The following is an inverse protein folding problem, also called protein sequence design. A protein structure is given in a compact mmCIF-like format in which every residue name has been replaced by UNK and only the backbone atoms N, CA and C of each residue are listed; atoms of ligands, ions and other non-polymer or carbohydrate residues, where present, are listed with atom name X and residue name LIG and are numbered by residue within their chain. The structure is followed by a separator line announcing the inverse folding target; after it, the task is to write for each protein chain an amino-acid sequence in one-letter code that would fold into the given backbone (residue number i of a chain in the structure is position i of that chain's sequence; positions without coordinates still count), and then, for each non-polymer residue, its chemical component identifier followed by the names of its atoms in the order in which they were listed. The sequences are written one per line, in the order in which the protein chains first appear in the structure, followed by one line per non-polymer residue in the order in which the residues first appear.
data_IF_613055019084
#
_entry.id   IF_613055019084
#
_cell.length_a   1.000
_cell.length_b   1.000
_cell.length_c   1.000
_cell.angle_alpha   90.00
_cell.angle_beta   90.00
_cell.angle_gamma   90.00
#
_symmetry.space_group_name_H-M   'P 1'
#
loop_
_entity.id
_entity.type
_entity.pdbx_description
1 polymer ?
#
# COMPACT_ATOMS: atom_id res chain seq x y z
N UNK A 1 -43.38 -5.42 0.40
CA UNK A 1 -41.92 -5.82 0.27
C UNK A 1 -41.21 -4.59 1.39
N UNK A 2 -41.34 -3.38 1.11
CA UNK A 2 -40.64 -2.58 2.88
C UNK A 2 -41.08 -3.28 3.88
N UNK A 3 -42.44 -3.25 4.46
CA UNK A 3 -42.49 -3.54 5.60
C UNK A 3 -42.03 -4.82 5.99
N UNK A 4 -42.26 -6.09 5.29
CA UNK A 4 -41.65 -7.33 5.80
C UNK A 4 -39.84 -6.90 6.46
N UNK A 5 -39.14 -6.69 4.95
CA UNK A 5 -37.96 -5.85 5.89
C UNK A 5 -37.20 -5.26 6.99
N UNK A 6 -38.32 -4.09 7.03
CA UNK A 6 -38.45 -3.56 8.72
C UNK A 6 -38.50 -4.89 9.75
N UNK A 7 -39.85 -5.52 9.67
CA UNK A 7 -40.22 -6.48 10.53
C UNK A 7 -39.08 -6.93 10.90
N UNK A 8 -38.23 -7.80 9.93
CA UNK A 8 -37.18 -9.07 10.02
C UNK A 8 -36.42 -8.02 10.68
N UNK A 9 -36.03 -6.75 10.18
CA UNK A 9 -34.85 -5.97 11.21
C UNK A 9 -34.75 -5.74 12.26
N UNK A 10 -36.15 -5.81 12.54
CA UNK A 10 -36.54 -5.73 14.14
C UNK A 10 -36.03 -6.60 15.17
N UNK A 11 -36.79 -8.03 14.36
CA UNK A 11 -36.48 -9.46 15.11
C UNK A 11 -34.67 -9.02 15.40
N UNK A 12 -33.98 -8.71 14.49
CA UNK A 12 -32.57 -9.10 14.38
C UNK A 12 -31.67 -7.97 15.49
N UNK A 13 -33.05 -6.81 16.22
CA UNK A 13 -32.51 -5.58 16.62
C UNK A 13 -31.41 -6.16 17.62
N UNK A 14 -30.13 -6.22 17.77
CA UNK A 14 -29.01 -6.46 19.04
C UNK A 14 -28.30 -8.05 18.22
N UNK A 15 -28.69 -8.77 17.50
CA UNK A 15 -27.45 -9.55 17.01
C UNK A 15 -26.40 -8.74 15.42
N UNK A 16 -25.28 -9.26 15.78
CA UNK A 16 -24.32 -9.17 14.14
C UNK A 16 -24.86 -9.93 12.88
N UNK A 17 -25.55 -9.13 12.35
CA UNK A 17 -26.16 -9.91 10.99
C UNK A 17 -25.52 -9.07 9.90
N UNK A 18 -25.02 -10.12 9.02
CA UNK A 18 -24.31 -9.82 7.72
C UNK A 18 -25.63 -10.37 6.32
N UNK A 19 -26.36 -9.30 5.72
CA UNK A 19 -27.18 -9.63 4.76
C UNK A 19 -26.74 -9.60 3.50
N UNK A 20 -26.96 -10.94 2.37
CA UNK A 20 -26.19 -10.52 1.00
C UNK A 20 -27.19 -11.09 0.35
N UNK A 21 -27.08 -10.84 -1.54
CA UNK A 21 -27.85 -11.24 -1.96
C UNK A 21 -27.09 -12.07 -3.06
N UNK A 22 -25.82 -12.60 -2.34
CA UNK A 22 -25.00 -13.97 -3.25
C UNK A 22 -25.67 -15.02 -2.81
N UNK A 23 -25.78 -15.84 -3.83
CA UNK A 23 -26.59 -17.58 -3.84
C UNK A 23 -25.49 -18.38 -2.84
N UNK A 24 -26.19 -19.20 -2.20
CA UNK A 24 -25.75 -20.19 -1.04
C UNK A 24 -24.83 -20.74 -2.45
N UNK A 25 -25.24 -21.31 -3.53
CA UNK A 25 -24.21 -21.94 -3.78
C UNK A 25 -22.70 -21.98 -4.50
N UNK A 26 -23.18 -20.17 -4.26
CA UNK A 26 -21.57 -19.89 -4.94
C UNK A 26 -20.55 -19.13 -3.42
N UNK A 27 -21.07 -19.02 -2.30
CA UNK A 27 -20.32 -18.18 -1.35
C UNK A 27 -21.13 -19.24 0.31
N UNK A 28 -20.45 -19.70 0.81
CA UNK A 28 -20.92 -20.08 2.15
C UNK A 28 -21.40 -18.93 3.40
N UNK A 29 -21.87 -18.58 4.25
CA UNK A 29 -21.78 -18.19 5.50
C UNK A 29 -20.89 -17.70 6.27
N UNK A 30 -19.49 -18.68 6.39
CA UNK A 30 -18.27 -18.01 6.55
C UNK A 30 -17.67 -17.53 5.29
N UNK A 31 -17.63 -17.42 4.17
CA UNK A 31 -16.69 -17.07 3.10
C UNK A 31 -17.56 -15.50 2.75
N UNK A 32 -18.72 -15.26 3.00
CA UNK A 32 -19.86 -14.32 2.97
C UNK A 32 -19.52 -13.55 4.11
N UNK A 33 -19.02 -13.83 5.46
CA UNK A 33 -18.46 -12.80 6.64
C UNK A 33 -17.36 -12.35 6.59
N UNK A 34 -16.19 -13.75 5.58
CA UNK A 34 -14.65 -13.05 5.35
C UNK A 34 -14.88 -11.90 4.57
N UNK A 35 -15.68 -11.82 3.28
CA UNK A 35 -15.76 -10.92 2.42
C UNK A 35 -15.97 -9.87 3.34
N UNK A 36 -16.96 -9.79 4.13
CA UNK A 36 -17.68 -8.51 4.75
C UNK A 36 -16.33 -7.93 5.53
N UNK A 37 -16.13 -8.81 6.48
CA UNK A 37 -14.97 -8.21 6.90
C UNK A 37 -13.53 -7.84 6.39
N UNK A 38 -13.31 -8.47 5.20
CA UNK A 38 -12.30 -7.82 4.10
C UNK A 38 -12.27 -6.31 3.76
N UNK A 39 -13.62 -5.49 3.92
CA UNK A 39 -14.11 -4.33 4.08
C UNK A 39 -12.89 -3.44 5.07
N UNK A 40 -12.48 -3.59 5.88
CA UNK A 40 -11.63 -3.31 7.06
C UNK A 40 -10.58 -3.07 5.98
N UNK A 41 -9.97 -3.96 5.10
CA UNK A 41 -8.77 -3.49 3.97
C UNK A 41 -9.30 -1.79 3.48
N UNK A 42 -10.09 -1.64 3.06
CA UNK A 42 -10.42 -0.89 2.39
C UNK A 42 -10.35 0.60 2.96
N UNK A 43 -11.21 0.72 4.03
CA UNK A 43 -10.61 1.77 5.49
C UNK A 43 -9.39 1.77 5.55
N UNK A 44 -8.49 0.69 5.84
CA UNK A 44 -6.91 0.83 6.03
C UNK A 44 -6.99 1.69 4.74
N UNK A 45 -6.70 1.01 4.02
CA UNK A 45 -6.01 2.18 2.98
C UNK A 45 -6.38 3.30 2.65
N UNK A 46 -7.87 3.89 3.28
CA UNK A 46 -8.24 4.99 2.92
C UNK A 46 -7.46 5.85 4.46
N UNK A 47 -6.92 5.22 5.22
CA UNK A 47 -6.91 6.03 6.26
C UNK A 47 -4.93 5.62 5.51
N UNK A 48 -4.19 4.93 5.39
CA UNK A 48 -2.91 5.20 4.69
C UNK A 48 -2.70 6.10 3.77
N UNK A 49 -3.58 6.80 3.08
CA UNK A 49 -3.56 7.32 2.16
C UNK A 49 -3.89 9.15 2.56
N UNK A 50 -4.09 8.43 3.19
CA UNK A 50 -5.08 10.00 4.08
C UNK A 50 -3.60 10.44 4.99
N UNK A 51 -3.26 9.85 6.19
CA UNK A 51 -2.48 10.58 7.43
C UNK A 51 -1.05 9.82 7.48
N UNK A 52 -1.07 8.54 6.60
CA UNK A 52 -0.17 7.89 7.13
C UNK A 52 1.39 8.12 5.95
N UNK A 53 1.64 7.08 4.97
CA UNK A 53 2.22 7.26 3.97
C UNK A 53 1.94 8.24 2.63
N UNK A 54 1.33 7.97 2.06
CA UNK A 54 1.01 9.22 0.86
C UNK A 54 0.19 10.74 1.00
N UNK A 55 0.31 11.19 2.21
CA UNK A 55 -0.23 12.33 2.50
C UNK A 55 -1.24 13.57 1.94
N UNK A 56 -2.41 12.48 1.73
CA UNK A 56 -3.36 13.68 1.04
C UNK A 56 -3.39 14.92 1.85
N UNK A 57 -3.26 14.80 3.27
CA UNK A 57 -3.74 15.93 4.10
C UNK A 57 -2.89 17.15 4.68
N UNK A 58 -1.49 17.53 3.95
CA UNK A 58 -0.61 18.44 4.78
C UNK A 58 -1.14 19.13 3.34
N UNK A 59 -1.38 18.57 2.18
CA UNK A 59 -1.38 19.17 0.17
C UNK A 59 -2.60 19.95 0.17
N UNK A 60 -2.95 21.25 0.82
CA UNK A 60 -4.25 21.94 0.44
C UNK A 60 -3.97 22.65 -1.02
N UNK A 61 -4.17 21.75 -2.10
CA UNK A 61 -4.73 22.11 -3.25
C UNK A 61 -6.18 22.65 -3.68
N UNK A 62 -5.86 24.09 -4.06
CA UNK A 62 -7.43 25.07 -3.76
C UNK A 62 -8.05 24.92 -5.60
N UNK A 63 -7.48 24.44 -6.03
CA UNK A 63 -8.43 24.65 -7.75
C UNK A 63 -8.95 23.19 -7.79
N UNK A 64 -10.23 22.87 -8.36
CA UNK A 64 -10.80 21.41 -8.47
C UNK A 64 -10.25 20.36 -9.30
N UNK A 65 -9.71 21.14 -10.55
CA UNK A 65 -8.97 20.06 -11.27
C UNK A 65 -7.22 19.58 -10.77
N UNK A 66 -6.55 20.34 -9.67
CA UNK A 66 -5.46 19.94 -8.59
C UNK A 66 -5.97 19.18 -8.04
N UNK A 67 -7.17 19.24 -6.87
CA UNK A 67 -7.54 18.19 -5.88
C UNK A 67 -7.30 16.82 -6.61
N UNK A 68 -8.29 16.68 -7.72
CA UNK A 68 -8.80 15.48 -8.76
C UNK A 68 -7.38 14.74 -9.31
N UNK A 69 -6.32 15.15 -9.86
CA UNK A 69 -5.04 15.29 -9.98
C UNK A 69 -4.06 14.39 -8.85
N UNK A 70 -4.56 15.78 -7.36
CA UNK A 70 -3.62 15.17 -6.42
C UNK A 70 -3.71 13.96 -5.72
N UNK A 71 -5.21 13.15 -5.72
CA UNK A 71 -6.02 12.20 -5.59
C UNK A 71 -6.00 11.07 -6.54
N UNK A 72 -6.03 11.31 -7.60
CA UNK A 72 -5.31 10.32 -8.83
C UNK A 72 -4.08 9.71 -8.74
N UNK A 73 -2.84 10.64 -8.21
CA UNK A 73 -1.32 10.01 -8.21
C UNK A 73 -1.54 9.82 -6.57
N UNK A 74 -2.23 9.98 -5.75
CA UNK A 74 -2.15 9.19 -4.52
C UNK A 74 -2.89 7.55 -4.56
N UNK A 75 -4.00 7.75 -5.16
CA UNK A 75 -4.42 6.07 -5.98
C UNK A 75 -3.38 5.36 -6.42
N UNK A 76 -2.54 5.84 -7.14
CA UNK A 76 -1.25 4.97 -8.05
C UNK A 76 -0.55 4.35 -6.76
N UNK A 77 0.50 5.73 -6.06
CA UNK A 77 0.92 5.00 -5.20
C UNK A 77 0.89 4.41 -4.37
N UNK A 78 -0.55 4.59 -3.75
CA UNK A 78 -1.11 3.31 -3.05
C UNK A 78 -0.96 1.93 -3.15
N UNK A 79 -1.33 1.87 -4.76
CA UNK A 79 -1.06 0.60 -5.23
C UNK A 79 -0.11 0.26 -5.70
N UNK A 80 0.96 0.67 -5.58
CA UNK A 80 2.51 0.42 -5.51
C UNK A 80 3.37 0.03 -4.52
N UNK A 81 2.69 0.89 -3.14
CA UNK A 81 2.84 0.16 -2.01
C UNK A 81 2.30 -0.93 -1.64
N UNK A 82 0.96 -1.05 -1.81
CA UNK A 82 0.10 -2.70 -1.66
C UNK A 82 1.37 -3.36 -2.28
N UNK A 83 1.69 -3.34 -3.83
CA UNK A 83 2.82 -4.29 -4.27
C UNK A 83 3.31 -4.85 -3.52
N UNK A 84 4.72 -3.62 -3.24
CA UNK A 84 5.99 -3.26 -2.80
C UNK A 84 5.91 -4.38 -1.25
N UNK A 85 4.68 -3.84 -0.52
CA UNK A 85 4.50 -4.47 0.77
C UNK A 85 3.88 -5.86 0.61
N UNK A 86 3.32 -6.30 -0.82
CA UNK A 86 3.12 -7.61 -0.99
C UNK A 86 4.43 -8.40 -1.03
N UNK A 87 5.05 -7.86 -2.05
CA UNK A 87 6.65 -8.33 -2.53
C UNK A 87 7.61 -8.92 -1.01
N UNK A 88 7.45 -7.29 -0.16
CA UNK A 88 8.38 -7.38 0.65
C UNK A 88 7.95 -8.50 1.87
N UNK A 89 6.75 -9.13 2.18
CA UNK A 89 6.38 -9.74 3.10
C UNK A 89 6.56 -11.50 2.18
N UNK A 90 6.55 -12.10 1.12
CA UNK A 90 6.73 -12.87 0.27
C UNK A 90 8.18 -12.97 0.17
N UNK A 91 9.44 -11.80 0.35
CA UNK A 91 10.76 -11.92 0.23
C UNK A 91 11.09 -12.25 1.97
N UNK A 92 10.76 -11.06 2.87
CA UNK A 92 11.28 -11.34 4.03
C UNK A 92 10.13 -11.70 4.97
N UNK A 93 8.99 -11.68 5.37
CA UNK A 93 7.85 -12.50 6.03
C UNK A 93 7.11 -11.37 6.56
N UNK A 94 6.79 -11.55 8.09
CA UNK A 94 6.41 -10.46 8.52
C UNK A 94 6.25 -10.21 9.75
N UNK A 95 6.13 -8.86 10.25
CA UNK A 95 6.45 -8.89 11.77
C UNK A 95 6.44 -9.80 13.21
N UNK A 96 4.70 -10.40 12.66
CA UNK A 96 4.54 -11.63 13.37
C UNK A 96 5.25 -12.74 13.51
N UNK A 97 5.96 -13.26 12.28
CA UNK A 97 7.45 -14.22 11.87
C UNK A 97 8.24 -13.72 12.35
N UNK A 98 8.78 -12.96 12.54
CA UNK A 98 9.72 -12.16 12.40
C UNK A 98 10.16 -10.76 13.20
N UNK A 99 10.11 -9.99 14.74
CA UNK A 99 10.47 -8.69 14.82
C UNK A 99 11.09 -8.31 13.99
N UNK A 100 11.95 -8.72 13.32
CA UNK A 100 13.08 -7.52 12.40
C UNK A 100 13.22 -8.06 10.53
N UNK A 101 11.31 -8.96 10.35
CA UNK A 101 11.09 -8.25 9.04
C UNK A 101 10.90 -7.16 8.11
N UNK A 102 11.75 -6.94 7.25
CA UNK A 102 11.86 -5.27 6.54
C UNK A 102 10.18 -5.04 6.20
N UNK A 103 9.93 -4.04 7.04
CA UNK A 103 8.53 -3.31 6.36
C UNK A 103 8.25 -2.40 5.20
N UNK A 104 8.00 -2.11 4.70
CA UNK A 104 7.40 -0.79 3.57
C UNK A 104 8.34 -0.20 4.55
N UNK A 105 7.85 0.59 5.01
CA UNK A 105 8.71 2.11 6.07
C UNK A 105 10.31 1.59 5.77
N UNK A 106 10.53 0.89 6.16
CA UNK A 106 12.04 0.32 6.47
C UNK A 106 13.03 0.38 5.07
N UNK A 107 12.17 -0.37 4.30
CA UNK A 107 12.59 -0.58 3.03
C UNK A 107 12.62 1.02 2.12
N UNK A 108 11.30 2.00 1.82
CA UNK A 108 11.47 3.16 1.91
C UNK A 108 12.60 4.15 2.44
N UNK A 109 12.90 4.14 3.51
CA UNK A 109 14.26 4.78 4.07
C UNK A 109 15.18 4.34 3.41
N UNK A 110 15.81 2.69 3.95
CA UNK A 110 16.84 2.51 3.27
C UNK A 110 17.09 2.52 1.67
N UNK A 111 15.72 2.71 0.62
CA UNK A 111 16.16 3.04 -0.89
C UNK A 111 16.08 4.67 -1.08
N UNK A 112 15.93 5.43 -0.28
CA UNK A 112 15.80 6.76 -0.28
C UNK A 112 17.34 7.37 -0.32
N UNK A 113 18.35 6.35 0.84
CA UNK A 113 19.74 6.89 1.30
C UNK A 113 20.28 6.03 -1.21
N UNK A 114 19.85 6.02 -1.58
CA UNK A 114 20.10 5.44 -2.94
C UNK A 114 20.47 7.08 -3.63
N UNK A 115 21.62 7.38 -4.11
CA UNK A 115 21.27 9.10 -4.69
C UNK A 115 22.49 9.68 -5.48
N UNK A 116 22.05 9.10 -6.71
CA UNK A 116 23.54 9.77 -7.65
C UNK A 116 24.61 10.48 -7.14
N UNK A 117 25.84 10.09 -7.19
CA UNK A 117 26.56 11.08 -7.16
C UNK A 117 27.17 11.98 -8.07
N UNK A 118 27.43 13.12 -8.37
CA UNK A 118 27.62 13.79 -9.15
C UNK A 118 28.71 15.10 -9.01
N UNK A 119 30.02 14.10 -9.55
CA UNK A 119 31.41 15.26 -9.21
C UNK A 119 31.64 16.33 -10.35
N UNK A 120 31.89 17.59 -9.65
CA UNK A 120 32.22 18.70 -11.12
C UNK A 120 33.68 18.31 -10.72
N UNK A 121 34.51 18.18 -11.65
CA UNK A 121 36.10 17.76 -12.23
C UNK A 121 36.43 18.93 -12.47
N UNK A 122 36.03 20.02 -13.15
CA UNK A 122 36.21 20.97 -13.96
C UNK A 122 35.33 22.10 -14.07
N UNK A 123 35.42 23.51 -14.71
CA UNK A 123 34.24 24.28 -15.21
C UNK A 123 33.53 23.69 -15.93
N UNK A 124 33.90 22.56 -17.10
CA UNK A 124 32.92 21.93 -18.22
C UNK A 124 33.27 20.26 -18.13
N UNK A 125 33.50 19.91 -16.80
CA UNK A 125 33.47 18.09 -16.91
C UNK A 125 32.40 17.67 -15.54
N UNK A 126 31.47 16.79 -15.70
CA UNK A 126 30.60 16.74 -14.90
C UNK A 126 30.75 14.94 -14.51
N UNK A 127 31.20 14.40 -13.84
CA UNK A 127 31.42 13.01 -13.61
C UNK A 127 30.37 12.54 -12.93
N UNK A 128 29.18 11.42 -13.74
CA UNK A 128 28.14 10.58 -13.07
C UNK A 128 28.54 9.59 -12.46
N UNK A 129 28.61 9.30 -10.98
CA UNK A 129 29.22 7.65 -10.73
C UNK A 129 27.25 7.44 -9.86
N UNK A 130 27.13 6.10 -10.46
CA UNK A 130 26.34 4.75 -9.75
C UNK A 130 26.29 4.60 -8.61
N UNK A 131 25.34 4.91 -7.99
CA UNK A 131 25.61 4.70 -6.34
C UNK A 131 25.54 2.98 -6.06
N UNK A 132 26.52 2.15 -5.25
CA UNK A 132 26.84 1.16 -5.19
C UNK A 132 25.81 0.83 -3.85
N UNK A 133 25.09 0.28 -4.32
CA UNK A 133 23.87 -0.69 -2.57
C UNK A 133 24.41 -0.90 -1.41
N UNK A 134 24.50 -0.57 -0.61
CA UNK A 134 24.58 -1.45 0.80
C UNK A 134 24.05 -2.81 0.71
N UNK A 135 24.49 -4.08 1.35
CA UNK A 135 24.07 -5.00 1.11
C UNK A 135 22.36 -5.78 1.46
N UNK A 136 21.94 -4.85 2.54
CA UNK A 136 20.44 -4.31 2.71
C UNK A 136 19.86 -3.76 1.73
N UNK A 137 19.92 -2.72 0.87
CA UNK A 137 19.61 -2.50 -0.32
C UNK A 137 19.62 -3.46 -1.79
N UNK A 138 20.67 -4.36 -1.55
CA UNK A 138 21.07 -5.22 -2.72
C UNK A 138 19.45 -6.30 -2.35
N UNK A 139 19.48 -6.59 -1.65
CA UNK A 139 18.75 -7.61 -0.61
C UNK A 139 16.69 -7.26 -0.93
N UNK A 140 16.67 -5.97 -0.69
CA UNK A 140 15.40 -5.48 -0.79
C UNK A 140 15.09 -5.03 -2.75
N UNK A 141 15.89 -4.32 -3.80
CA UNK A 141 16.01 -4.47 -5.12
C UNK A 141 16.28 -5.79 -5.35
N UNK A 142 17.09 -6.94 -5.06
CA UNK A 142 16.87 -7.75 -6.26
C UNK A 142 15.77 -9.47 -5.44
N UNK A 143 15.26 -9.22 -4.38
CA UNK A 143 14.47 -10.20 -3.50
C UNK A 143 12.94 -9.92 -3.60
N UNK A 144 13.27 -8.69 -3.29
CA UNK A 144 11.63 -8.51 -3.46
C UNK A 144 10.95 -8.01 -4.49
N UNK A 145 12.27 -6.51 -5.05
CA UNK A 145 11.63 -5.32 -5.83
C UNK A 145 11.83 -6.36 -7.72
N UNK A 146 13.07 -7.03 -7.56
CA UNK A 146 13.43 -8.30 -8.68
C UNK A 146 14.00 -6.71 -10.15
N UNK A 147 14.54 -5.97 -8.82
CA UNK A 147 15.17 -4.67 -9.70
C UNK A 147 16.74 -4.27 -9.97
N UNK A 148 17.50 -4.90 -10.93
CA UNK A 148 18.91 -4.83 -11.07
C UNK A 148 19.47 -3.59 -11.70
N UNK A 149 20.03 -3.18 -10.80
CA UNK A 149 21.35 -1.35 -10.97
C UNK A 149 21.68 -1.90 -12.15
N UNK A 150 21.65 -1.05 -13.30
CA UNK A 150 22.93 -1.41 -14.38
C UNK A 150 24.03 -1.25 -14.27
N UNK A 151 24.94 -2.20 -14.36
CA UNK A 151 26.55 -1.60 -14.44
C UNK A 151 27.18 -0.58 -15.02
N UNK A 152 28.32 -0.38 -14.35
CA UNK A 152 28.57 0.41 -15.15
C UNK A 152 29.91 0.20 -16.05
#
# INVERSE_FOLDING_TARGET
MVQAAIETSLELAGCYVVTTNVLQQSMTAQEVHESYIGLQKVEHDFRAMKTGLLEVRPVFVRKKSRTRGHVFCCMLALKLSREMERRLRAAFGTTDSDPHAITLPDALTSLSHLSLLQYRVDGKTTVTKLPQPSESQRQILLKALAVTLPAE
#
